data_IF_091612644292
#
_entry.id   IF_091612644292
#
_cell.length_a   1.000
_cell.length_b   1.000
_cell.length_c   1.000
_cell.angle_alpha   90.00
_cell.angle_beta   90.00
_cell.angle_gamma   90.00
#
_symmetry.space_group_name_H-M   'P 1'
#
loop_
_entity.id
_entity.type
_entity.pdbx_description
1 polymer ?
#
# COMPACT_ATOMS: atom_id res chain seq x y z
N UNK A 1 -4.29 -9.18 -10.72
CA UNK A 1 -4.17 -7.78 -9.84
C UNK A 1 -3.44 -8.19 -8.57
N UNK A 2 -2.68 -7.22 -7.96
CA UNK A 2 -1.65 -6.97 -6.89
C UNK A 2 -2.22 -5.33 -6.42
N UNK A 3 -2.21 -5.46 -4.98
CA UNK A 3 -2.47 -4.46 -3.88
C UNK A 3 -1.31 -4.20 -3.34
N UNK A 4 -0.70 -3.29 -3.17
CA UNK A 4 0.40 -2.85 -2.88
C UNK A 4 0.40 -1.18 -1.45
N UNK A 5 0.79 -1.90 -0.04
CA UNK A 5 0.46 -0.70 0.71
C UNK A 5 1.68 -0.07 0.85
N UNK A 6 2.40 1.03 0.62
CA UNK A 6 3.45 2.01 0.68
C UNK A 6 3.28 2.91 2.01
N UNK A 7 4.07 2.48 3.00
CA UNK A 7 4.50 3.09 4.26
C UNK A 7 5.34 4.24 4.07
N UNK A 8 5.25 5.67 3.97
CA UNK A 8 5.97 6.55 3.82
C UNK A 8 5.64 7.32 4.67
N UNK A 9 6.98 8.14 5.54
CA UNK A 9 7.48 8.99 6.50
C UNK A 9 6.55 10.04 6.49
N UNK A 10 5.96 10.76 7.11
CA UNK A 10 4.90 11.74 7.05
C UNK A 10 5.52 12.91 8.76
N UNK A 11 5.01 14.18 8.15
CA UNK A 11 5.76 14.96 9.62
C UNK A 11 5.55 14.75 10.86
N UNK A 12 3.94 14.30 10.69
CA UNK A 12 2.90 13.38 11.65
C UNK A 12 2.31 12.45 10.99
N UNK A 13 2.72 11.15 11.88
CA UNK A 13 2.01 10.21 11.74
C UNK A 13 2.64 9.28 10.95
N UNK A 14 1.51 8.16 9.92
CA UNK A 14 1.92 7.74 8.71
C UNK A 14 1.43 8.32 7.51
N UNK A 15 1.91 8.60 6.13
CA UNK A 15 1.12 8.65 5.14
C UNK A 15 1.30 7.17 4.28
N UNK A 16 0.36 6.60 4.24
CA UNK A 16 -0.42 5.67 3.81
C UNK A 16 -0.69 5.99 2.40
N UNK A 17 0.23 4.89 1.12
CA UNK A 17 -0.50 4.83 -0.16
C UNK A 17 -0.63 3.68 -0.60
N UNK A 18 -2.09 3.61 -1.29
CA UNK A 18 -2.30 2.40 -1.70
C UNK A 18 -2.29 2.23 -3.11
N UNK A 19 -1.85 0.75 -4.32
CA UNK A 19 -1.60 1.07 -5.33
C UNK A 19 -1.87 -0.03 -6.11
N UNK A 20 -3.14 0.05 -6.82
CA UNK A 20 -3.09 -1.37 -7.36
C UNK A 20 -2.75 -1.08 -8.75
N UNK A 21 -2.28 -2.59 -8.75
CA UNK A 21 -1.66 -3.05 -10.18
C UNK A 21 -2.72 -3.99 -10.72
N UNK A 22 -2.98 -4.20 -12.01
CA UNK A 22 -3.47 -5.27 -13.14
C UNK A 22 -2.56 -5.71 -14.18
N UNK A 23 -2.83 -7.02 -15.01
CA UNK A 23 -2.41 -7.45 -16.24
C UNK A 23 -3.56 -6.88 -16.96
N UNK A 24 -3.34 -6.24 -18.21
CA UNK A 24 -4.33 -5.75 -19.01
C UNK A 24 -3.45 -5.75 -20.60
N UNK A 25 -3.93 -6.69 -21.42
CA UNK A 25 -3.24 -7.15 -22.89
C UNK A 25 -1.80 -7.35 -22.89
N UNK A 26 -0.98 -7.44 -22.32
CA UNK A 26 0.31 -7.91 -21.94
C UNK A 26 1.38 -6.65 -21.38
N UNK A 27 0.39 -5.86 -20.92
CA UNK A 27 1.13 -4.43 -19.92
C UNK A 27 0.52 -4.55 -18.71
N UNK A 28 1.25 -4.02 -17.71
CA UNK A 28 0.71 -4.01 -16.10
C UNK A 28 -0.09 -2.25 -16.45
N UNK A 29 -0.87 -2.34 -16.08
CA UNK A 29 -1.80 -1.44 -15.84
C UNK A 29 -1.97 -1.17 -14.06
N UNK A 30 -2.14 0.32 -14.00
CA UNK A 30 -2.00 0.94 -12.47
C UNK A 30 -2.90 2.06 -12.41
N UNK A 31 -4.19 1.94 -11.02
CA UNK A 31 -4.33 3.17 -10.62
C UNK A 31 -3.27 4.17 -10.08
N UNK A 32 -4.38 5.35 -9.85
CA UNK A 32 -3.62 6.50 -9.08
C UNK A 32 -3.96 6.33 -7.71
N UNK A 33 -2.51 6.41 -7.31
CA UNK A 33 -2.64 6.32 -5.89
C UNK A 33 -3.78 6.91 -4.86
N UNK A 34 -4.64 5.76 -3.85
CA UNK A 34 -4.71 6.43 -2.88
C UNK A 34 -4.22 6.45 -1.32
N UNK A 35 -3.88 8.05 -1.13
CA UNK A 35 -3.45 8.67 -0.11
C UNK A 35 -3.91 9.14 0.89
N UNK A 36 -3.33 8.06 1.82
CA UNK A 36 -4.62 8.90 3.15
C UNK A 36 -3.23 8.84 4.40
N UNK A 37 -3.39 9.86 5.58
CA UNK A 37 -2.83 10.14 6.55
C UNK A 37 -3.69 9.55 7.74
N UNK A 38 -2.58 8.98 8.45
CA UNK A 38 -2.78 8.04 9.71
C UNK A 38 -2.29 8.51 11.02
N UNK A 39 -2.65 8.49 12.04
CA UNK A 39 -1.84 8.84 13.01
C UNK A 39 -0.75 7.62 13.45
N UNK A 40 -1.26 6.15 13.24
CA UNK A 40 -0.47 5.04 13.41
C UNK A 40 -0.09 4.20 12.34
N UNK A 41 0.68 3.23 12.31
CA UNK A 41 1.29 2.54 11.31
C UNK A 41 -0.09 1.16 11.10
N UNK A 42 -0.06 0.58 12.65
CA UNK A 42 -1.58 -0.38 13.12
C UNK A 42 -2.71 0.05 11.89
N UNK A 43 -2.95 1.92 11.98
CA UNK A 43 -4.40 1.83 11.49
C UNK A 43 -4.43 1.78 9.67
N UNK A 44 -2.97 2.65 8.98
CA UNK A 44 -2.43 2.31 7.95
C UNK A 44 -2.71 0.62 7.41
N UNK A 45 -2.38 -0.31 8.24
CA UNK A 45 -2.39 -1.35 7.58
C UNK A 45 -3.73 -1.94 7.88
N UNK A 46 -4.59 -1.60 9.00
CA UNK A 46 -5.97 -1.80 8.50
C UNK A 46 -7.00 -1.41 7.69
N UNK A 47 -6.56 -0.29 7.39
CA UNK A 47 -7.17 -0.09 5.94
C UNK A 47 -6.31 -0.38 4.68
N UNK A 48 -5.60 -0.99 4.80
CA UNK A 48 -4.83 -1.60 3.26
C UNK A 48 -5.67 -2.93 3.23
N UNK A 49 -5.57 -3.54 4.47
CA UNK A 49 -6.31 -4.89 4.89
C UNK A 49 -8.02 -4.61 4.06
N UNK A 50 -8.44 -3.84 4.89
CA UNK A 50 -9.70 -3.52 4.63
C UNK A 50 -9.97 -3.03 3.16
N UNK A 51 -8.96 -2.65 2.64
CA UNK A 51 -9.24 -2.58 1.18
C UNK A 51 -9.10 -3.63 -0.14
N UNK A 52 -7.77 -4.51 0.36
CA UNK A 52 -7.61 -5.84 0.12
C UNK A 52 -8.97 -6.95 0.12
N UNK A 53 -9.43 -6.60 1.36
CA UNK A 53 -11.19 -7.77 1.50
C UNK A 53 -12.22 -7.41 0.79
N UNK A 54 -12.48 -5.72 0.25
CA UNK A 54 -12.96 -5.12 -0.46
C UNK A 54 -12.86 -5.70 -1.73
N UNK A 55 -11.79 -6.09 -2.13
CA UNK A 55 -11.32 -6.70 -3.62
C UNK A 55 -11.21 -7.86 -3.70
N UNK A 56 -11.72 -8.37 -2.75
CA UNK A 56 -11.42 -10.08 -2.10
C UNK A 56 -9.69 -10.78 -2.52
N UNK A 57 -8.86 -10.05 -2.17
CA UNK A 57 -7.37 -10.09 -2.61
C UNK A 57 -7.44 -10.74 -1.24
N UNK A 58 -6.39 -12.43 -0.71
CA UNK A 58 -6.31 -13.08 -0.17
C UNK A 58 -4.93 -12.22 0.71
N UNK A 59 -4.29 -11.62 -0.06
CA UNK A 59 -2.78 -10.60 0.27
C UNK A 59 -2.50 -9.21 -0.27
N UNK A 60 -2.14 -8.30 0.86
CA UNK A 60 -1.64 -7.35 0.18
C UNK A 60 -0.05 -7.35 0.28
N UNK A 61 0.69 -6.56 -1.13
CA UNK A 61 2.13 -6.20 -0.76
C UNK A 61 2.48 -5.35 0.55
N UNK A 62 3.36 -4.89 1.27
CA UNK A 62 3.73 -4.02 2.25
C UNK A 62 5.34 -3.65 1.66
N UNK A 63 5.30 -2.40 1.14
CA UNK A 63 6.85 -1.60 1.19
C UNK A 63 6.39 -0.60 2.30
N UNK A 64 7.64 -0.70 3.30
CA UNK A 64 7.97 0.11 3.95
C UNK A 64 9.23 0.95 4.43
N UNK A 65 8.77 2.27 3.51
CA UNK A 65 9.59 3.24 3.03
C UNK A 65 10.42 4.18 4.34
N UNK A 66 10.12 3.88 5.74
CA UNK A 66 10.03 4.69 7.07
C UNK A 66 11.48 3.87 6.90
N UNK A 67 11.95 2.37 6.79
CA UNK A 67 12.92 1.29 7.50
C UNK A 67 14.27 1.63 6.48
N UNK A 68 14.99 1.57 6.68
CA UNK A 68 16.23 1.19 6.05
C UNK A 68 16.10 -0.03 4.89
N UNK A 69 16.05 -0.21 3.60
CA UNK A 69 16.44 -1.55 2.85
C UNK A 69 17.56 -2.19 3.77
N UNK A 70 17.54 -2.98 4.05
CA UNK A 70 18.62 -4.09 4.51
C UNK A 70 19.46 -4.16 2.94
N UNK A 71 20.49 -3.71 3.11
CA UNK A 71 21.81 -3.77 1.99
C UNK A 71 22.31 -5.50 2.71
N UNK A 72 21.66 -6.19 1.58
CA UNK A 72 22.30 -7.61 1.47
C UNK A 72 23.76 -7.47 0.43
#
# INVERSE_FOLDING_TARGET
MKLTLILDPAPVGVRASLIEEWEELGRTARMEPMVRLFDAEEQAIAWGRTMASRRQLKQIYLTDNRKPTPRE
#
